data_IF_343826163844
#
_entry.id   IF_343826163844
#
_cell.length_a   1.000
_cell.length_b   1.000
_cell.length_c   1.000
_cell.angle_alpha   90.00
_cell.angle_beta   90.00
_cell.angle_gamma   90.00
#
_symmetry.space_group_name_H-M   'P 1'
#
loop_
_entity.id
_entity.type
_entity.pdbx_description
1 polymer ?
#
# COMPACT_ATOMS: atom_id res chain seq x y z
N UNK A 1 6.85 -10.61 0.12
CA UNK A 1 5.77 -9.80 0.50
C UNK A 1 4.43 -10.34 1.06
N UNK A 2 4.87 -11.47 2.39
CA UNK A 2 3.81 -11.96 2.67
C UNK A 2 2.24 -11.18 2.91
N UNK A 3 2.44 -10.48 3.64
CA UNK A 3 1.12 -9.06 3.38
C UNK A 3 0.42 -9.07 2.18
N UNK A 4 1.14 -9.53 1.24
CA UNK A 4 0.01 -9.38 -0.42
C UNK A 4 0.02 -10.45 -0.70
N UNK A 5 -0.52 -11.70 0.10
CA UNK A 5 -0.82 -13.13 -0.34
C UNK A 5 -2.22 -13.11 0.32
N UNK A 6 -3.00 -13.48 -0.57
CA UNK A 6 -4.39 -13.78 0.32
C UNK A 6 -4.09 -15.04 0.73
N UNK A 7 -3.52 -16.00 0.60
CA UNK A 7 -3.69 -17.31 1.47
C UNK A 7 -2.26 -17.31 2.54
N UNK A 8 -1.70 -16.15 2.99
CA UNK A 8 -1.04 -15.57 3.88
C UNK A 8 -2.08 -15.13 5.24
N UNK A 9 -1.57 -15.79 6.73
CA UNK A 9 -2.00 -15.10 7.40
C UNK A 9 -1.88 -13.54 7.53
N UNK A 10 -0.41 -12.94 7.13
CA UNK A 10 -0.14 -11.52 6.91
C UNK A 10 -1.33 -10.41 6.20
N UNK A 11 -1.89 -11.10 5.12
CA UNK A 11 -2.81 -10.62 4.14
C UNK A 11 -4.15 -9.98 5.08
N UNK A 12 -5.13 -10.53 6.10
CA UNK A 12 -5.89 -10.13 6.52
C UNK A 12 -5.78 -9.24 7.71
N UNK A 13 -4.36 -9.24 8.58
CA UNK A 13 -4.14 -8.12 9.39
C UNK A 13 -3.86 -6.94 8.94
N UNK A 14 -2.83 -7.17 7.20
CA UNK A 14 -2.95 -5.75 6.49
C UNK A 14 -4.31 -4.86 6.03
N UNK A 15 -4.87 -5.91 5.53
CA UNK A 15 -5.96 -4.89 5.18
C UNK A 15 -6.72 -4.05 6.68
N UNK A 16 -6.77 -5.10 7.33
CA UNK A 16 -7.41 -4.69 8.89
C UNK A 16 -6.40 -3.10 9.05
N UNK A 17 -5.28 -3.28 9.40
CA UNK A 17 -4.55 -2.32 9.70
C UNK A 17 -4.55 -1.55 8.65
N UNK A 18 -5.16 -1.59 7.38
CA UNK A 18 -4.67 -0.36 6.53
C UNK A 18 -6.24 0.45 6.94
N UNK A 19 -7.78 -0.04 6.80
CA UNK A 19 -8.69 0.24 7.25
C UNK A 19 -8.58 1.43 8.86
N UNK A 20 -8.11 0.84 9.60
CA UNK A 20 -7.86 1.25 11.06
C UNK A 20 -6.84 2.52 11.15
N UNK A 21 -6.21 2.76 9.90
CA UNK A 21 -5.20 4.07 9.03
C UNK A 21 -6.62 5.06 8.75
N UNK A 22 -7.33 4.27 8.15
CA UNK A 22 -8.34 5.46 7.56
C UNK A 22 -9.12 5.77 8.45
N UNK A 23 -9.67 5.18 9.10
CA UNK A 23 -10.57 5.45 10.34
C UNK A 23 -9.47 6.19 11.65
N UNK A 24 -8.47 6.55 12.11
CA UNK A 24 -7.56 6.93 12.83
C UNK A 24 -7.63 8.25 12.48
N UNK A 25 -7.35 8.58 10.92
CA UNK A 25 -7.23 9.43 10.53
C UNK A 25 -8.32 10.65 10.07
N UNK A 26 -9.51 9.98 10.17
CA UNK A 26 -10.81 10.97 10.07
C UNK A 26 -11.47 11.11 11.46
N UNK A 27 -10.90 10.04 12.55
CA UNK A 27 -11.61 10.51 13.69
C UNK A 27 -10.56 11.36 15.23
N UNK A 28 -9.42 11.24 15.06
CA UNK A 28 -8.71 11.95 15.51
C UNK A 28 -8.39 13.61 15.42
N UNK A 29 -9.10 14.41 16.07
CA UNK A 29 -8.94 15.60 16.04
C UNK A 29 -7.89 16.07 16.62
N UNK A 30 -7.01 15.21 17.09
CA UNK A 30 -5.20 15.50 17.84
C UNK A 30 -4.25 15.09 17.00
N UNK A 31 -4.69 14.68 15.74
CA UNK A 31 -3.51 14.68 14.89
C UNK A 31 -4.13 16.20 13.92
N UNK A 32 -2.66 16.57 13.72
CA UNK A 32 -2.60 18.25 13.20
C UNK A 32 -2.88 17.52 11.55
N UNK A 33 -3.99 18.45 10.83
CA UNK A 33 -4.41 18.29 9.94
C UNK A 33 -3.28 17.82 8.82
N UNK A 34 -1.87 18.55 8.90
CA UNK A 34 -1.03 18.18 7.95
C UNK A 34 0.00 17.07 8.99
N UNK A 35 0.17 16.56 9.57
CA UNK A 35 0.75 15.42 10.17
C UNK A 35 0.94 14.40 9.16
N UNK A 36 -0.05 14.20 8.94
CA UNK A 36 -0.16 12.68 8.34
C UNK A 36 -1.18 12.96 6.79
N UNK A 37 -0.02 12.69 5.59
CA UNK A 37 -0.79 12.84 4.29
C UNK A 37 -1.37 11.48 3.78
N UNK A 38 -2.08 11.09 3.17
CA UNK A 38 -2.57 10.43 2.56
C UNK A 38 -2.56 9.97 1.05
N UNK A 39 -1.92 9.61 0.79
CA UNK A 39 -1.22 9.77 -0.89
C UNK A 39 -2.22 8.87 -1.46
N UNK A 40 -3.01 9.10 -2.28
CA UNK A 40 -3.28 7.43 -3.56
C UNK A 40 -2.93 7.61 -4.73
N UNK A 41 -1.68 7.68 -4.76
CA UNK A 41 -0.76 7.50 -5.92
C UNK A 41 -0.64 5.91 -6.51
N UNK A 42 -1.08 5.04 -5.91
CA UNK A 42 -1.18 3.91 -5.70
C UNK A 42 0.33 3.34 -5.74
N UNK A 43 0.48 1.59 -5.99
CA UNK A 43 2.21 0.97 -6.39
C UNK A 43 2.05 0.78 -7.82
N UNK A 44 3.61 0.66 -8.03
CA UNK A 44 3.93 0.11 -9.40
C UNK A 44 4.80 -1.07 -8.57
N UNK A 45 4.81 -2.50 -8.30
CA UNK A 45 6.25 -3.27 -8.57
C UNK A 45 6.85 -3.62 -10.34
N UNK A 46 8.49 -3.17 -10.05
CA UNK A 46 8.47 -3.40 -11.63
C UNK A 46 9.29 -4.84 -11.72
N UNK A 47 9.71 -5.11 -13.05
CA UNK A 47 10.07 -6.64 -13.43
C UNK A 47 11.11 -6.01 -14.96
N UNK A 48 12.57 -6.35 -14.03
CA UNK A 48 13.68 -6.23 -14.86
C UNK A 48 14.24 -7.51 -15.56
N UNK A 49 13.24 -8.56 -15.52
CA UNK A 49 13.35 -9.38 -16.15
C UNK A 49 12.15 -10.26 -17.04
N UNK A 50 12.27 -11.04 -17.78
CA UNK A 50 10.99 -11.94 -18.39
C UNK A 50 10.23 -12.88 -17.36
N UNK A 51 11.17 -13.43 -16.82
CA UNK A 51 10.90 -14.38 -15.20
C UNK A 51 10.04 -13.56 -14.58
N UNK A 52 10.41 -12.37 -14.06
CA UNK A 52 10.01 -11.46 -12.95
C UNK A 52 8.44 -10.69 -13.73
N UNK A 53 8.61 -10.63 -15.24
CA UNK A 53 7.42 -10.69 -15.57
C UNK A 53 6.18 -11.63 -15.22
N UNK A 54 7.07 -12.28 -15.75
CA UNK A 54 5.84 -13.55 -15.63
C UNK A 54 5.37 -13.93 -14.22
N UNK A 55 6.42 -13.64 -13.38
CA UNK A 55 5.38 -13.82 -11.76
C UNK A 55 4.81 -12.78 -11.34
N UNK A 56 4.96 -11.11 -12.00
CA UNK A 56 3.82 -10.38 -12.27
C UNK A 56 2.39 -10.46 -12.50
N UNK A 57 2.58 -11.28 -13.53
CA UNK A 57 1.05 -12.17 -14.23
C UNK A 57 0.54 -12.61 -13.64
N UNK A 58 1.13 -13.97 -13.14
CA UNK A 58 0.88 -14.58 -11.94
C UNK A 58 -0.01 -13.94 -10.93
N UNK A 59 0.72 -13.07 -10.29
CA UNK A 59 0.36 -12.24 -9.47
C UNK A 59 -0.92 -11.41 -9.42
N UNK A 60 -1.06 -10.31 -10.83
CA UNK A 60 -2.24 -10.02 -11.34
C UNK A 60 -3.54 -10.57 -11.19
N UNK A 61 -3.16 -11.93 -11.60
CA UNK A 61 -3.97 -12.86 -11.77
C UNK A 61 -5.00 -13.45 -9.75
N UNK A 62 -4.07 -13.49 -9.18
CA UNK A 62 -4.09 -14.21 -7.93
C UNK A 62 -4.48 -12.60 -6.87
N UNK A 63 -4.41 -11.38 -7.30
CA UNK A 63 -4.97 -10.07 -7.04
C UNK A 63 -6.44 -9.81 -7.39
N UNK A 64 -6.62 -9.94 -8.18
CA UNK A 64 -7.78 -10.01 -9.32
C UNK A 64 -8.66 -10.79 -8.92
N UNK A 65 -8.48 -12.42 -8.25
CA UNK A 65 -8.99 -13.17 -7.71
C UNK A 65 -9.69 -12.72 -6.22
N UNK A 66 -8.65 -12.10 -5.96
CA UNK A 66 -9.02 -11.59 -4.19
C UNK A 66 -9.75 -10.15 -4.39
N UNK A 67 -10.13 -9.76 -5.41
CA UNK A 67 -10.90 -8.48 -5.84
C UNK A 67 -9.87 -7.36 -5.41
N UNK A 68 -8.78 -7.34 -5.60
CA UNK A 68 -7.80 -6.25 -5.82
C UNK A 68 -7.95 -5.83 -7.46
N UNK A 69 -8.20 -4.48 -7.23
CA UNK A 69 -7.39 -3.92 -8.85
C UNK A 69 -6.10 -3.08 -8.70
N UNK A 70 -5.38 -4.66 -9.48
CA UNK A 70 -4.17 -4.68 -10.17
C UNK A 70 -3.78 -5.06 -11.48
N UNK A 71 -3.41 -4.12 -12.34
CA UNK A 71 -3.17 -4.13 -13.85
C UNK A 71 -1.70 -4.51 -14.55
N UNK A 72 -1.20 -5.14 -15.25
CA UNK A 72 -0.18 -5.03 -15.72
C UNK A 72 -0.04 -3.84 -16.68
N UNK A 73 1.07 -3.01 -16.90
CA UNK A 73 2.00 -2.51 -17.59
C UNK A 73 3.02 -2.87 -18.19
N UNK A 74 2.69 -2.12 -19.58
CA UNK A 74 4.05 -2.47 -20.65
C UNK A 74 4.82 -1.42 -20.27
N UNK A 75 6.24 -1.22 -20.99
CA UNK A 75 7.04 -0.98 -21.07
C UNK A 75 6.88 1.03 -21.22
N UNK A 76 5.69 1.18 -22.44
CA UNK A 76 5.47 2.40 -22.85
C UNK A 76 4.50 3.18 -21.90
N UNK A 77 3.74 2.43 -21.44
CA UNK A 77 2.66 2.46 -20.42
C UNK A 77 3.71 3.32 -18.92
N UNK A 78 4.77 2.39 -18.37
CA UNK A 78 5.28 2.97 -17.80
C UNK A 78 6.40 3.81 -17.67
N UNK A 79 7.13 3.98 -19.28
CA UNK A 79 7.78 5.10 -19.45
C UNK A 79 6.86 6.75 -19.14
N UNK A 80 5.75 6.55 -19.95
CA UNK A 80 4.52 7.74 -19.71
C UNK A 80 4.37 7.80 -18.74
N UNK A 81 4.18 6.88 -17.84
CA UNK A 81 3.56 7.67 -15.95
C UNK A 81 4.87 7.73 -15.50
N UNK A 82 6.11 7.31 -15.69
CA UNK A 82 7.41 7.49 -14.39
C UNK A 82 8.59 7.43 -15.85
N UNK A 83 8.72 9.06 -16.60
CA UNK A 83 9.84 8.43 -17.49
C UNK A 83 11.02 8.99 -16.86
N UNK A 84 11.35 8.78 -15.47
CA UNK A 84 12.45 8.66 -15.19
C UNK A 84 12.83 7.15 -14.91
N UNK A 85 11.75 6.19 -14.88
CA UNK A 85 12.52 4.98 -14.89
C UNK A 85 13.48 4.29 -15.67
N UNK A 86 14.37 3.65 -15.10
CA UNK A 86 15.49 2.56 -15.55
C UNK A 86 14.90 1.68 -16.59
N UNK A 87 16.17 1.90 -18.00
CA UNK A 87 15.75 1.27 -18.97
C UNK A 87 16.09 -0.54 -19.05
N UNK A 88 16.62 -0.63 -17.88
CA UNK A 88 16.30 -2.23 -17.88
C UNK A 88 14.73 -2.99 -17.34
N UNK A 89 13.88 -1.82 -16.56
CA UNK A 89 12.79 -1.81 -16.61
C UNK A 89 11.93 -2.68 -18.14
N UNK A 90 10.98 -3.75 -18.15
CA UNK A 90 10.63 -4.44 -18.72
C UNK A 90 9.06 -4.87 -18.77
N UNK A 91 8.69 -4.42 -17.88
CA UNK A 91 7.15 -4.66 -17.30
C UNK A 91 6.86 -4.05 -15.34
N UNK A 92 5.26 -4.23 -15.58
CA UNK A 92 5.30 -3.12 -14.14
C UNK A 92 3.92 -4.00 -14.06
N UNK A 93 3.55 -4.07 -12.78
CA UNK A 93 2.43 -4.56 -11.66
C UNK A 93 1.72 -2.88 -11.34
N UNK A 94 0.80 -2.36 -11.39
CA UNK A 94 0.32 -1.31 -10.79
C UNK A 94 -0.80 -2.23 -9.60
N UNK A 95 -1.02 -1.12 -8.69
CA UNK A 95 -2.11 -1.70 -7.82
C UNK A 95 -2.59 -0.26 -7.63
N UNK A 96 -3.49 0.58 -7.45
CA UNK A 96 -4.47 1.70 -7.73
C UNK A 96 -4.68 1.80 -6.52
N UNK A 97 -5.64 1.03 -5.59
CA UNK A 97 -6.00 0.79 -4.37
C UNK A 97 -4.62 1.31 -3.18
N UNK A 98 -3.27 0.93 -3.31
CA UNK A 98 -2.46 1.18 -2.89
C UNK A 98 -2.35 2.79 -2.45
N UNK A 99 -1.76 2.51 -1.22
CA UNK A 99 -2.14 4.13 -0.51
C UNK A 99 -0.51 4.52 0.29
N UNK A 100 0.01 5.49 0.21
CA UNK A 100 1.16 5.63 1.25
C UNK A 100 0.77 6.47 2.40
N UNK A 101 1.10 6.63 3.21
CA UNK A 101 1.09 7.10 4.26
C UNK A 101 2.37 8.07 4.67
N UNK A 102 2.36 9.53 3.72
CA UNK A 102 3.56 10.03 3.66
C UNK A 102 3.14 11.05 5.29
N UNK A 103 4.57 11.25 6.20
CA UNK A 103 4.65 11.69 7.01
C UNK A 103 5.83 12.48 6.85
N UNK A 104 5.19 14.02 7.28
CA UNK A 104 6.07 15.17 8.00
C UNK A 104 6.63 15.30 9.10
N UNK A 105 5.91 14.21 9.98
CA UNK A 105 6.00 14.13 11.61
C UNK A 105 5.88 13.11 12.38
N UNK A 106 5.71 11.90 11.56
CA UNK A 106 5.22 10.34 12.84
C UNK A 106 6.45 10.46 13.51
N UNK A 107 7.95 11.28 13.31
CA UNK A 107 8.38 11.02 14.56
C UNK A 107 8.32 12.23 15.50
N UNK A 108 7.36 12.61 16.14
CA UNK A 108 6.85 13.97 16.69
C UNK A 108 5.32 13.37 16.85
N UNK A 109 4.73 12.59 16.50
CA UNK A 109 3.57 12.01 17.38
C UNK A 109 3.45 11.34 18.50
N UNK A 110 3.02 12.44 19.73
CA UNK A 110 2.85 11.82 21.24
C UNK A 110 1.97 10.31 21.25
N UNK A 111 3.03 9.69 21.62
CA UNK A 111 2.16 8.38 21.95
C UNK A 111 1.03 8.94 23.38
N UNK A 112 0.63 9.23 23.26
CA UNK A 112 -0.82 9.24 24.14
C UNK A 112 -1.55 7.80 24.29
N UNK A 113 -1.10 7.44 25.40
CA UNK A 113 -1.37 5.81 25.99
C UNK A 113 -2.60 6.50 26.58
N UNK A 114 -3.23 5.42 25.40
CA UNK A 114 -4.97 5.44 26.47
C UNK A 114 -5.50 4.63 27.57
N UNK A 115 -4.44 4.42 28.66
CA UNK A 115 -5.23 3.81 29.44
C UNK A 115 -6.10 3.35 29.45
N UNK A 116 -7.32 2.36 28.96
CA UNK A 116 -8.16 1.98 29.60
C UNK A 116 -8.96 1.62 30.71
N UNK A 117 -8.49 2.52 31.02
CA UNK A 117 -9.57 2.23 32.68
C UNK A 117 -10.40 1.53 32.59
N UNK A 118 -10.16 0.27 32.81
CA UNK A 118 -11.17 -0.96 32.84
C UNK A 118 -11.82 -0.63 34.42
N UNK A 119 -12.95 -0.42 34.41
CA UNK A 119 -13.67 0.15 35.09
C UNK A 119 -13.19 -1.49 36.24
N UNK A 120 -13.15 -1.43 37.37
CA UNK A 120 -12.83 -2.97 38.41
C UNK A 120 -13.67 -1.75 39.48
N UNK A 121 -14.89 -2.77 39.56
CA UNK A 121 -15.84 -3.46 41.11
C UNK A 121 -16.39 -2.45 42.19
#
# INVERSE_FOLDING_TARGET
>A
MAHRNPDSPAWRLAKWSKALWQELLLEDEHLPEDSVEWQRSGSILLATSLAEAEQLRQREAMLGAAGVDAAMMSTEELRAEEPALGSAVCAGLLTRSDVQLVSLALTSLPLHNHTLERSGI
#
